data_IF_370266492460
#
_entry.id   IF_370266492460
#
_cell.length_a   1.000
_cell.length_b   1.000
_cell.length_c   1.000
_cell.angle_alpha   90.00
_cell.angle_beta   90.00
_cell.angle_gamma   90.00
#
_symmetry.space_group_name_H-M   'P 1'
#
loop_
_entity.id
_entity.type
_entity.pdbx_description
1 polymer ?
#
# COMPACT_ATOMS: atom_id res chain seq x y z
N UNK A 1 -1.68 17.56 -9.77
CA UNK A 1 -0.46 17.01 -9.51
C UNK A 1 -0.36 17.51 -7.57
N UNK A 2 0.55 16.18 -7.06
CA UNK A 2 1.54 16.56 -5.81
C UNK A 2 1.66 15.74 -4.33
N UNK A 3 1.00 14.46 -4.48
CA UNK A 3 1.20 13.91 -3.66
C UNK A 3 1.68 11.97 -4.50
N UNK A 4 2.71 12.72 -5.44
CA UNK A 4 3.17 11.91 -5.73
C UNK A 4 4.77 12.01 -5.93
N UNK A 5 5.81 11.52 -4.72
CA UNK A 5 7.21 11.30 -5.22
C UNK A 5 8.24 10.97 -4.05
N UNK A 6 7.72 11.04 -2.76
CA UNK A 6 9.23 10.64 -2.33
C UNK A 6 9.39 9.58 -1.09
N UNK A 7 7.63 9.04 -0.81
CA UNK A 7 7.81 8.10 -0.20
C UNK A 7 8.47 8.44 1.25
N UNK A 8 8.06 10.03 1.63
CA UNK A 8 8.57 10.64 2.50
C UNK A 8 6.93 11.11 3.57
N UNK A 9 6.84 11.11 4.58
CA UNK A 9 5.74 11.51 5.47
C UNK A 9 5.44 13.28 4.77
N UNK A 10 4.87 13.88 4.22
CA UNK A 10 4.41 15.18 3.77
C UNK A 10 4.73 16.41 5.43
N UNK A 11 5.61 17.35 5.05
CA UNK A 11 5.97 18.23 5.98
C UNK A 11 4.83 19.09 6.26
N UNK A 12 5.31 19.83 7.35
CA UNK A 12 4.11 20.48 8.10
C UNK A 12 3.53 21.46 7.02
N UNK A 13 4.28 22.17 6.22
CA UNK A 13 3.64 23.39 5.39
C UNK A 13 2.92 22.45 4.11
N UNK A 14 3.15 21.64 3.69
CA UNK A 14 2.55 20.87 2.44
C UNK A 14 1.36 19.96 3.10
N UNK A 15 1.07 19.90 4.62
CA UNK A 15 -0.33 19.60 5.33
C UNK A 15 -1.13 20.72 5.14
N UNK A 16 -0.55 21.92 5.83
CA UNK A 16 -0.92 22.67 5.89
C UNK A 16 -2.07 23.98 4.57
N UNK A 17 -0.93 23.60 3.72
CA UNK A 17 -1.45 24.02 2.49
C UNK A 17 -2.38 23.28 1.71
N UNK A 18 -2.02 21.77 1.78
CA UNK A 18 -3.35 20.99 1.10
C UNK A 18 -4.87 21.32 1.86
N UNK A 19 -4.55 21.57 3.25
CA UNK A 19 -5.64 21.97 4.48
C UNK A 19 -6.51 23.06 3.49
N UNK A 20 -6.01 24.42 3.43
CA UNK A 20 -6.10 25.13 2.69
C UNK A 20 -6.88 24.91 1.67
N UNK A 21 -6.16 24.75 0.56
CA UNK A 21 -6.68 24.50 -0.30
C UNK A 21 -7.75 23.44 -0.46
N UNK A 22 -7.97 22.66 0.49
CA UNK A 22 -9.24 22.05 0.37
C UNK A 22 -10.55 22.84 1.10
N UNK A 23 -9.90 23.51 2.06
CA UNK A 23 -11.09 24.96 2.45
C UNK A 23 -11.07 26.00 1.54
N UNK A 24 -10.72 26.47 1.00
CA UNK A 24 -10.90 27.32 -0.52
C UNK A 24 -11.46 26.80 -1.58
N UNK A 25 -11.71 25.63 -1.65
CA UNK A 25 -12.27 25.15 -2.80
C UNK A 25 -13.68 24.92 -2.00
N UNK A 26 -13.90 24.69 -0.81
CA UNK A 26 -15.42 24.65 -0.13
C UNK A 26 -16.16 25.84 -0.08
N UNK A 27 -15.07 26.65 0.03
CA UNK A 27 -15.75 28.57 1.00
C UNK A 27 -14.29 29.12 0.43
N UNK A 28 -14.60 30.08 -0.82
CA UNK A 28 -14.16 31.05 -0.84
C UNK A 28 -13.46 32.18 -0.07
N UNK A 29 -14.30 32.08 0.23
CA UNK A 29 -13.80 32.72 1.93
C UNK A 29 -13.26 32.91 3.17
N UNK A 30 -12.67 31.54 3.08
CA UNK A 30 -12.48 30.77 4.53
C UNK A 30 -10.88 31.27 4.53
N UNK A 31 -10.72 32.05 5.63
CA UNK A 31 -9.34 32.30 6.39
C UNK A 31 -8.42 31.29 6.36
N UNK A 32 -6.87 31.09 6.30
CA UNK A 32 -6.21 30.13 6.56
C UNK A 32 -6.35 29.24 7.66
N UNK A 33 -5.93 28.01 7.69
CA UNK A 33 -5.82 27.07 9.04
C UNK A 33 -5.00 28.10 9.77
N UNK A 34 -5.33 28.08 11.00
CA UNK A 34 -4.49 28.67 12.64
C UNK A 34 -3.02 28.38 12.76
N UNK A 35 -2.28 28.94 13.02
CA UNK A 35 -0.80 28.59 13.37
C UNK A 35 -0.82 27.25 14.24
N UNK A 36 -1.46 26.69 14.85
CA UNK A 36 -1.88 26.08 15.89
C UNK A 36 -2.66 24.71 15.37
N UNK A 37 -3.41 24.45 14.36
CA UNK A 37 -4.29 23.63 13.50
C UNK A 37 -3.41 22.47 13.49
N UNK A 38 -2.32 22.74 12.79
CA UNK A 38 -1.49 21.46 12.80
C UNK A 38 -0.96 20.43 13.79
N UNK A 39 -0.67 21.25 14.98
CA UNK A 39 -0.61 20.74 16.22
C UNK A 39 -1.93 19.67 16.38
N UNK A 40 -3.21 20.28 17.13
CA UNK A 40 -4.42 19.53 17.40
C UNK A 40 -4.71 18.66 16.09
N UNK A 41 -4.36 19.03 14.70
CA UNK A 41 -4.65 18.09 13.94
C UNK A 41 -3.84 16.60 13.86
N UNK A 42 -2.43 17.03 14.47
CA UNK A 42 -1.88 15.90 14.68
C UNK A 42 -1.91 15.16 16.29
N UNK A 43 -2.27 16.17 16.94
CA UNK A 43 -2.71 15.28 18.47
C UNK A 43 -4.25 14.49 18.22
N UNK A 44 -5.19 14.77 17.55
CA UNK A 44 -6.64 14.48 17.22
C UNK A 44 -6.27 12.96 16.11
N UNK A 45 -5.15 12.86 15.71
CA UNK A 45 -5.03 12.09 14.02
C UNK A 45 -3.27 11.56 14.95
N UNK A 46 -3.29 10.35 16.00
CA UNK A 46 -2.34 10.09 16.08
C UNK A 46 -1.69 8.78 15.57
N UNK A 47 -2.21 7.81 14.57
CA UNK A 47 -2.12 7.15 13.57
C UNK A 47 -0.83 8.05 12.10
N UNK A 48 -1.06 9.16 12.29
CA UNK A 48 -0.26 10.17 11.49
C UNK A 48 0.99 10.16 12.05
N UNK A 49 1.46 9.74 13.00
CA UNK A 49 2.76 9.28 14.10
C UNK A 49 3.70 9.13 13.20
N UNK A 50 4.69 9.88 12.35
CA UNK A 50 6.33 8.92 11.77
C UNK A 50 6.62 8.06 11.75
N UNK A 51 6.27 7.71 13.56
CA UNK A 51 7.01 6.08 13.74
C UNK A 51 5.88 5.28 13.54
N UNK A 52 4.29 5.05 13.88
CA UNK A 52 3.53 4.04 13.49
C UNK A 52 3.59 4.01 12.10
N UNK A 53 3.41 5.41 10.82
CA UNK A 53 3.43 5.14 9.70
C UNK A 53 4.96 4.39 9.12
N UNK A 54 6.05 3.99 9.87
CA UNK A 54 7.51 3.72 9.50
C UNK A 54 6.98 2.35 10.13
N UNK A 55 6.20 2.31 11.01
CA UNK A 55 6.13 0.90 11.73
C UNK A 55 5.35 -0.09 10.37
N UNK A 56 4.19 0.44 10.26
CA UNK A 56 3.25 0.12 9.11
C UNK A 56 3.84 -0.40 7.88
N UNK A 57 4.82 0.44 7.39
CA UNK A 57 5.14 0.17 6.35
C UNK A 57 6.02 -0.82 6.27
N UNK A 58 7.57 -1.08 7.12
CA UNK A 58 8.03 -2.44 7.36
C UNK A 58 6.99 -3.17 7.38
N UNK A 59 6.35 -3.19 7.95
CA UNK A 59 5.29 -4.42 8.18
C UNK A 59 4.98 -4.72 6.54
N UNK A 60 4.29 -4.01 6.23
CA UNK A 60 4.02 -4.40 4.99
C UNK A 60 5.01 -4.94 3.59
N UNK A 61 6.42 -4.52 3.89
CA UNK A 61 7.24 -4.68 2.93
C UNK A 61 8.07 -5.74 3.57
N UNK A 62 7.66 -6.14 4.59
CA UNK A 62 7.95 -8.01 5.16
C UNK A 62 6.83 -8.46 4.65
N UNK A 63 5.22 -8.42 4.43
CA UNK A 63 4.57 -8.91 3.91
C UNK A 63 4.72 -8.92 2.29
N UNK A 64 5.48 -8.54 1.53
CA UNK A 64 5.22 -8.68 0.25
C UNK A 64 6.15 -9.16 0.43
N UNK A 65 8.04 -9.39 0.56
CA UNK A 65 8.86 -9.89 0.81
C UNK A 65 8.59 -11.70 0.85
N UNK A 66 7.81 -11.45 2.08
CA UNK A 66 7.25 -13.26 2.59
C UNK A 66 6.45 -13.42 1.19
N UNK A 67 5.44 -12.83 0.91
CA UNK A 67 4.74 -13.98 -0.03
C UNK A 67 5.46 -13.94 -1.49
N UNK A 68 6.05 -12.99 -1.57
CA UNK A 68 6.99 -13.05 -2.66
C UNK A 68 7.80 -15.00 -2.73
N UNK A 69 8.49 -14.92 -1.44
CA UNK A 69 9.04 -16.31 -1.50
C UNK A 69 7.95 -17.52 -1.15
N UNK A 70 6.60 -17.39 0.01
CA UNK A 70 5.58 -18.45 -0.48
C UNK A 70 5.20 -18.81 -1.96
N UNK A 71 5.23 -17.69 -2.38
CA UNK A 71 4.59 -18.02 -4.38
C UNK A 71 6.03 -18.58 -4.95
N UNK A 72 7.18 -18.27 -4.88
CA UNK A 72 8.12 -18.77 -5.31
C UNK A 72 8.16 -20.56 -4.39
N UNK A 73 8.08 -20.75 -3.65
CA UNK A 73 7.86 -22.34 -3.16
C UNK A 73 6.71 -22.73 -3.85
N UNK A 74 5.43 -22.66 -4.02
CA UNK A 74 4.49 -23.16 -4.40
C UNK A 74 4.73 -23.16 -5.86
N UNK A 75 5.45 -22.67 -6.60
CA UNK A 75 5.53 -22.63 -7.71
C UNK A 75 7.16 -23.92 -8.14
N UNK A 76 8.08 -23.86 -7.07
CA UNK A 76 8.78 -24.56 -7.23
C UNK A 76 7.84 -26.23 -6.80
N UNK A 77 7.61 -26.39 -5.76
CA UNK A 77 6.74 -27.81 -5.42
C UNK A 77 5.54 -28.41 -7.15
N UNK A 78 5.03 -26.98 -7.13
CA UNK A 78 4.27 -27.46 -8.57
C UNK A 78 5.27 -27.94 -9.64
N UNK A 79 6.78 -27.40 -9.85
CA UNK A 79 7.17 -27.85 -11.05
C UNK A 79 7.95 -29.61 -10.64
N UNK A 80 8.29 -29.79 -9.20
CA UNK A 80 8.50 -30.91 -9.09
C UNK A 80 7.46 -31.91 -9.15
N UNK A 81 6.04 -31.63 -9.09
CA UNK A 81 4.88 -32.56 -8.61
C UNK A 81 4.81 -32.56 -10.21
N UNK A 82 4.98 -31.86 -11.59
CA UNK A 82 4.60 -31.80 -12.79
C UNK A 82 5.94 -32.90 -13.46
N UNK A 83 7.09 -32.76 -13.31
CA UNK A 83 8.31 -33.42 -13.54
C UNK A 83 8.20 -34.85 -13.20
N UNK A 84 7.98 -35.32 -11.77
CA UNK A 84 7.60 -36.56 -11.13
C UNK A 84 6.59 -37.24 -11.90
N UNK A 85 5.57 -36.48 -12.69
CA UNK A 85 3.83 -37.25 -12.77
C UNK A 85 4.36 -36.87 -14.48
N UNK A 86 5.53 -36.47 -14.87
CA UNK A 86 5.60 -36.39 -16.60
C UNK A 86 4.62 -36.03 -17.18
N UNK A 87 3.31 -34.84 -15.92
CA UNK A 87 2.68 -34.32 -16.92
C UNK A 87 3.41 -33.32 -18.12
N UNK A 88 2.43 -33.65 -19.02
CA UNK A 88 2.57 -32.78 -20.03
C UNK A 88 1.60 -31.53 -20.39
N UNK A 89 2.23 -30.31 -21.29
CA UNK A 89 1.35 -29.11 -21.32
C UNK A 89 -0.03 -29.55 -21.75
N UNK A 90 -0.39 -30.26 -22.37
CA UNK A 90 -1.33 -30.79 -22.73
C UNK A 90 -2.80 -31.25 -22.03
N UNK A 91 -2.30 -31.98 -20.70
CA UNK A 91 -2.88 -32.34 -19.65
C UNK A 91 -3.04 -31.79 -18.46
N UNK A 92 -2.28 -30.56 -18.18
CA UNK A 92 -2.47 -29.63 -17.62
C UNK A 92 -3.46 -28.58 -17.93
N UNK A 93 -3.59 -28.51 -19.34
CA UNK A 93 -4.83 -27.38 -19.92
C UNK A 93 -5.75 -28.19 -20.09
N UNK A 94 -5.86 -29.65 -19.77
CA UNK A 94 -7.40 -30.53 -19.77
C UNK A 94 -8.12 -30.67 -18.48
N UNK A 95 -7.40 -30.17 -17.66
CA UNK A 95 -7.92 -30.78 -16.22
C UNK A 95 -9.27 -30.15 -15.89
N UNK A 96 -10.09 -28.86 -16.78
CA UNK A 96 -10.95 -28.34 -16.63
C UNK A 96 -12.14 -29.42 -17.45
N UNK A 97 -11.88 -30.13 -18.28
CA UNK A 97 -13.01 -30.51 -19.16
C UNK A 97 -13.27 -31.97 -18.53
N UNK A 98 -13.16 -32.46 -17.60
CA UNK A 98 -13.21 -33.90 -16.60
C UNK A 98 -14.53 -33.49 -15.61
N UNK A 99 -15.49 -32.71 -16.43
CA UNK A 99 -16.46 -32.36 -15.55
C UNK A 99 -17.59 -33.04 -16.67
N UNK A 100 -18.06 -34.48 -16.41
CA UNK A 100 -18.73 -35.46 -16.81
C UNK A 100 -18.88 -36.39 -16.19
#
# INVERSE_FOLDING_TARGET
MWMERSGLPACKGEVEDAANTLRLRRNPDAQPVSRMWYRRFRDDHPELDKSILKSLDKSREAWEVAGIDDVKEWFKRLTEVITKLQIGASEIWNADQAGS
#
